data_IF_025944788817
#
_entry.id   IF_025944788817
#
_cell.length_a   1.000
_cell.length_b   1.000
_cell.length_c   1.000
_cell.angle_alpha   90.00
_cell.angle_beta   90.00
_cell.angle_gamma   90.00
#
_symmetry.space_group_name_H-M   'P 1'
#
loop_
_entity.id
_entity.type
_entity.pdbx_description
1 polymer ?
#
# COMPACT_ATOMS: atom_id res chain seq x y z
N UNK A 1 -26.25 21.99 16.22
CA UNK A 1 -25.71 21.26 15.69
C UNK A 1 -24.73 19.95 16.86
N UNK A 2 -25.10 18.57 16.48
CA UNK A 2 -24.80 17.82 17.29
C UNK A 2 -23.49 17.13 16.87
N UNK A 3 -22.66 16.65 17.63
CA UNK A 3 -21.71 15.45 17.23
C UNK A 3 -22.05 14.46 18.20
N UNK A 4 -21.45 13.10 16.84
CA UNK A 4 -21.93 11.92 16.51
C UNK A 4 -20.75 10.86 16.70
N UNK A 5 -20.37 10.13 17.20
CA UNK A 5 -19.43 9.07 17.15
C UNK A 5 -20.03 7.92 16.56
N UNK A 6 -19.11 7.07 16.08
CA UNK A 6 -20.00 5.48 15.30
C UNK A 6 -19.18 4.33 16.18
N UNK A 7 -19.34 3.90 17.04
CA UNK A 7 -19.17 2.89 17.92
C UNK A 7 -19.00 1.54 16.92
N UNK A 8 -19.31 1.09 16.06
CA UNK A 8 -19.82 -0.10 15.01
C UNK A 8 -19.95 -0.01 13.88
N UNK A 9 -19.48 -0.74 12.97
CA UNK A 9 -19.81 -0.26 11.19
C UNK A 9 -21.03 -0.29 10.75
N UNK A 10 -21.32 0.94 10.18
CA UNK A 10 -23.02 0.35 9.83
C UNK A 10 -22.80 1.52 8.34
N UNK A 11 -23.96 1.10 7.66
CA UNK A 11 -24.28 1.99 6.78
C UNK A 11 -25.18 3.09 6.72
N UNK A 12 -25.25 4.10 5.60
CA UNK A 12 -26.63 5.41 5.88
C UNK A 12 -27.09 4.89 4.99
N UNK A 13 -28.29 4.25 5.73
CA UNK A 13 -29.63 4.53 4.96
C UNK A 13 -30.64 5.46 4.87
N UNK A 14 -30.53 6.33 5.22
CA UNK A 14 -31.39 7.62 4.60
C UNK A 14 -30.29 8.82 5.52
N UNK A 15 -30.57 10.00 4.60
CA UNK A 15 -30.20 11.61 5.28
C UNK A 15 -31.12 12.43 5.14
N UNK A 16 -31.71 13.07 5.59
CA UNK A 16 -32.83 14.26 5.73
C UNK A 16 -31.93 15.53 6.61
N UNK A 17 -32.00 16.75 5.43
CA UNK A 17 -30.96 17.69 6.40
C UNK A 17 -29.46 17.43 5.75
N UNK A 18 -28.69 18.41 7.10
CA UNK A 18 -27.05 18.62 6.72
C UNK A 18 -26.61 17.28 7.70
N UNK A 19 -25.82 16.67 7.27
CA UNK A 19 -25.08 15.79 8.29
C UNK A 19 -23.46 15.81 7.17
N UNK A 20 -22.36 15.78 8.55
CA UNK A 20 -20.76 16.55 7.87
C UNK A 20 -20.23 15.55 8.26
N UNK A 21 -19.04 14.77 7.51
CA UNK A 21 -18.37 13.75 8.39
C UNK A 21 -17.41 14.49 8.89
N UNK A 22 -16.25 14.69 9.90
CA UNK A 22 -15.45 15.20 10.26
C UNK A 22 -14.13 14.12 10.19
N UNK A 23 -12.89 14.84 9.50
CA UNK A 23 -12.38 14.33 9.36
C UNK A 23 -10.69 14.22 10.17
N UNK A 24 -10.20 13.45 10.48
CA UNK A 24 -8.81 13.56 11.34
C UNK A 24 -8.27 15.03 10.56
N UNK A 25 -8.08 15.69 9.55
CA UNK A 25 -7.44 16.73 9.66
C UNK A 25 -8.07 18.21 10.01
N UNK A 26 -9.63 17.85 10.79
CA UNK A 26 -10.23 18.96 11.16
C UNK A 26 -10.96 19.32 10.21
N UNK A 27 -11.10 18.99 8.70
CA UNK A 27 -11.75 19.63 7.65
C UNK A 27 -13.03 18.47 7.80
N UNK A 28 -14.65 18.86 7.00
CA UNK A 28 -15.65 18.59 6.97
C UNK A 28 -16.56 17.88 5.19
N UNK A 29 -16.67 17.02 5.12
CA UNK A 29 -17.78 16.47 4.01
C UNK A 29 -18.95 16.06 4.00
N UNK A 30 -20.02 16.75 3.71
CA UNK A 30 -20.79 15.85 3.35
C UNK A 30 -20.99 14.19 3.58
N UNK A 31 -21.90 14.36 4.46
CA UNK A 31 -22.09 12.30 4.10
C UNK A 31 -22.97 11.82 3.25
N UNK A 32 -22.77 10.77 2.93
CA UNK A 32 -23.61 10.21 1.61
C UNK A 32 -24.38 8.76 1.64
N UNK A 33 -25.31 8.66 1.10
CA UNK A 33 -26.15 7.94 1.25
C UNK A 33 -25.46 6.37 0.64
N UNK A 34 -25.53 5.35 1.49
CA UNK A 34 -25.66 4.23 1.10
C UNK A 34 -23.36 3.96 1.10
N UNK A 35 -22.75 5.54 2.15
CA UNK A 35 -21.13 5.50 2.83
C UNK A 35 -21.71 4.46 3.93
N UNK A 36 -20.50 3.97 4.05
CA UNK A 36 -19.86 2.72 5.16
C UNK A 36 -19.10 3.39 6.53
N UNK A 37 -19.73 3.38 7.44
CA UNK A 37 -19.27 4.49 8.14
C UNK A 37 -18.36 3.40 9.64
N UNK A 38 -17.24 3.79 9.66
CA UNK A 38 -16.18 3.04 10.41
C UNK A 38 -16.37 3.28 12.05
N UNK A 39 -15.95 2.34 12.55
CA UNK A 39 -15.99 2.70 13.95
C UNK A 39 -15.02 4.14 14.53
N UNK A 40 -15.39 4.99 15.22
CA UNK A 40 -14.85 6.17 15.39
C UNK A 40 -15.19 7.43 14.79
N UNK A 41 -15.59 7.19 13.60
CA UNK A 41 -15.75 8.55 12.55
C UNK A 41 -16.83 9.17 13.33
N UNK A 42 -16.57 10.48 13.50
CA UNK A 42 -16.66 11.87 14.17
C UNK A 42 -18.04 11.84 12.80
N UNK A 43 -19.48 12.40 13.66
CA UNK A 43 -20.30 13.25 12.36
C UNK A 43 -20.71 14.60 13.25
N UNK A 44 -20.82 15.47 12.44
CA UNK A 44 -21.42 16.73 13.10
C UNK A 44 -22.85 16.88 12.18
N UNK A 45 -23.99 16.52 12.67
CA UNK A 45 -25.23 16.65 12.81
C UNK A 45 -25.82 17.76 12.46
N UNK A 46 -26.95 18.69 11.93
CA UNK A 46 -27.30 19.75 12.34
C UNK A 46 -29.06 19.49 13.08
N UNK A 47 -29.36 20.54 13.45
CA UNK A 47 -30.39 20.51 14.60
C UNK A 47 -31.85 19.60 14.14
N UNK A 48 -31.81 19.87 12.58
CA UNK A 48 -33.14 19.65 12.23
C UNK A 48 -33.01 18.40 11.04
N UNK A 49 -31.51 17.78 10.99
CA UNK A 49 -30.96 16.69 11.07
C UNK A 49 -31.33 15.47 11.29
N UNK A 50 -32.18 14.35 10.18
CA UNK A 50 -32.17 13.08 10.58
C UNK A 50 -30.87 11.92 9.76
N UNK A 51 -30.62 11.02 10.59
CA UNK A 51 -30.05 10.18 10.25
C UNK A 51 -30.41 8.90 10.33
N UNK A 52 -30.35 7.98 9.32
CA UNK A 52 -31.14 6.57 9.63
C UNK A 52 -29.10 5.58 9.38
N UNK A 53 -29.17 4.74 10.27
CA UNK A 53 -27.92 4.24 10.33
C UNK A 53 -28.40 2.82 10.47
N UNK A 54 -27.90 1.71 9.39
CA UNK A 54 -28.51 0.47 9.47
C UNK A 54 -27.00 -0.66 9.72
N UNK A 55 -27.31 -2.10 10.02
CA UNK A 55 -25.88 -2.88 10.57
C UNK A 55 -25.61 -2.70 9.34
N UNK A 56 -24.17 -2.89 9.33
CA UNK A 56 -23.33 -3.32 8.54
C UNK A 56 -23.47 -4.99 7.95
N UNK A 57 -23.77 -5.43 7.48
CA UNK A 57 -23.96 -7.27 7.52
C UNK A 57 -22.91 -7.79 6.27
N UNK A 58 -21.83 -8.16 6.10
CA UNK A 58 -20.84 -8.48 5.28
C UNK A 58 -21.05 -9.65 4.53
N UNK A 59 -22.51 -10.35 4.76
CA UNK A 59 -23.30 -11.01 4.04
C UNK A 59 -23.76 -10.75 2.26
N UNK A 60 -23.51 -11.19 1.60
CA UNK A 60 -23.21 -10.73 -0.23
C UNK A 60 -24.45 -10.78 -0.09
N UNK A 61 -25.02 -9.07 -0.87
CA UNK A 61 -26.03 -8.86 -0.95
C UNK A 61 -27.00 -9.71 -2.36
N UNK A 62 -27.61 -10.80 -2.08
CA UNK A 62 -28.47 -11.39 -3.67
C UNK A 62 -28.85 -9.85 -4.14
N UNK A 63 -28.39 -9.67 -5.34
CA UNK A 63 -28.78 -8.66 -6.42
C UNK A 63 -30.21 -9.17 -6.61
N UNK A 64 -31.10 -8.30 -5.87
CA UNK A 64 -32.39 -8.03 -6.62
C UNK A 64 -33.02 -6.56 -7.23
N UNK A 65 -32.97 -5.70 -8.18
CA UNK A 65 -33.63 -4.63 -8.56
C UNK A 65 -34.95 -4.08 -7.86
N UNK A 66 -35.03 -2.83 -7.75
CA UNK A 66 -35.98 -2.31 -6.91
C UNK A 66 -36.53 -1.79 -8.92
N UNK A 67 -37.75 -2.36 -9.23
CA UNK A 67 -38.84 -1.62 -10.15
C UNK A 67 -39.93 -1.73 -9.00
N UNK A 68 -40.13 -0.51 -8.11
CA UNK A 68 -41.68 -0.75 -7.64
C UNK A 68 -43.00 -0.21 -8.79
N UNK A 69 -43.83 -1.11 -9.21
CA UNK A 69 -45.01 -0.69 -9.75
C UNK A 69 -46.16 -1.26 -8.89
N UNK A 70 -47.11 -1.02 -8.14
CA UNK A 70 -48.57 -1.61 -8.08
C UNK A 70 -49.62 -1.87 -8.99
N UNK A 71 -50.09 -2.87 -9.16
CA UNK A 71 -51.55 -3.24 -9.28
C UNK A 71 -51.90 -4.41 -9.79
N UNK A 72 -52.50 -5.34 -9.06
CA UNK A 72 -53.27 -6.58 -9.49
C UNK A 72 -54.38 -6.58 -10.84
N UNK A 73 -54.14 -8.07 -10.98
CA UNK A 73 -55.37 -8.89 -11.17
C UNK A 73 -55.21 -9.88 -12.19
N UNK A 74 -55.80 -11.07 -12.39
CA UNK A 74 -55.44 -12.50 -12.82
C UNK A 74 -54.69 -13.30 -13.15
N UNK A 75 -54.36 -14.43 -13.14
CA UNK A 75 -55.43 -15.45 -12.93
C UNK A 75 -54.65 -16.71 -12.58
N UNK A 76 -55.18 -18.02 -12.33
CA UNK A 76 -56.49 -18.90 -11.48
C UNK A 76 -55.17 -19.84 -10.51
N UNK A 77 -55.16 -19.92 -9.21
CA UNK A 77 -54.81 -21.26 -8.40
C UNK A 77 -54.41 -22.34 -9.32
N UNK A 78 -53.37 -22.70 -8.84
CA UNK A 78 -53.82 -24.73 -8.97
C UNK A 78 -52.96 -24.98 -7.72
N UNK A 79 -53.33 -26.07 -7.18
CA UNK A 79 -52.71 -26.65 -6.25
C UNK A 79 -51.54 -27.32 -5.36
N UNK A 80 -51.74 -26.95 -4.34
CA UNK A 80 -50.17 -27.42 -3.41
C UNK A 80 -49.56 -29.01 -3.87
N UNK A 81 -48.60 -28.63 -4.04
CA UNK A 81 -47.88 -29.90 -3.77
C UNK A 81 -47.19 -29.51 -2.99
N UNK A 82 -47.28 -30.24 -1.85
CA UNK A 82 -45.63 -29.83 -0.39
C UNK A 82 -44.93 -30.71 -1.55
N UNK A 83 -43.53 -30.17 -2.11
CA UNK A 83 -42.53 -30.63 -2.32
C UNK A 83 -41.24 -29.90 -2.22
N UNK A 84 -40.77 -30.08 -0.93
CA UNK A 84 -39.61 -29.15 -0.71
C UNK A 84 -39.80 -28.44 0.64
N UNK A 85 -40.53 -29.14 2.01
CA UNK A 85 -40.74 -28.49 3.08
C UNK A 85 -39.20 -27.37 3.73
N UNK A 86 -39.48 -26.31 4.23
CA UNK A 86 -38.56 -25.40 4.87
C UNK A 86 -37.54 -26.02 5.79
N UNK A 87 -37.67 -27.78 6.16
CA UNK A 87 -36.85 -28.71 7.23
C UNK A 87 -35.74 -29.30 6.32
N UNK A 88 -36.30 -29.41 4.45
CA UNK A 88 -35.04 -30.17 4.15
C UNK A 88 -34.60 -29.36 3.80
N UNK A 89 -34.28 -28.18 3.20
CA UNK A 89 -33.27 -26.83 3.31
C UNK A 89 -32.36 -26.80 3.90
N UNK A 90 -33.16 -26.61 5.33
CA UNK A 90 -32.59 -26.34 6.71
C UNK A 90 -31.12 -27.31 6.93
N UNK A 91 -32.05 -28.67 7.18
CA UNK A 91 -31.45 -30.05 7.17
C UNK A 91 -29.94 -30.28 5.96
N UNK A 92 -30.48 -29.69 4.30
CA UNK A 92 -29.04 -29.53 3.71
C UNK A 92 -28.21 -28.81 3.51
N UNK A 93 -28.44 -27.40 4.57
CA UNK A 93 -27.64 -26.81 4.95
C UNK A 93 -26.70 -27.14 6.43
N UNK A 94 -27.28 -27.68 7.43
CA UNK A 94 -26.87 -28.19 7.91
C UNK A 94 -25.39 -29.26 7.71
N UNK A 95 -25.97 -30.05 6.74
CA UNK A 95 -25.34 -31.44 5.96
C UNK A 95 -23.77 -30.73 5.43
N UNK A 96 -24.08 -29.28 4.16
CA UNK A 96 -23.02 -28.17 3.56
C UNK A 96 -21.53 -27.81 5.17
N UNK A 97 -22.62 -27.91 6.14
CA UNK A 97 -21.76 -27.28 7.20
C UNK A 97 -20.77 -28.02 7.88
N UNK A 98 -21.40 -29.19 7.80
CA UNK A 98 -20.70 -30.72 8.55
C UNK A 98 -19.80 -31.18 7.26
N UNK A 99 -19.58 -30.89 6.69
CA UNK A 99 -18.81 -30.80 5.55
C UNK A 99 -19.24 -32.33 5.03
N UNK A 100 -20.63 -32.46 5.04
CA UNK A 100 -21.02 -33.98 4.57
C UNK A 100 -21.93 -33.80 3.23
N UNK A 101 -21.64 -34.86 1.81
CA UNK A 101 -22.26 -34.77 0.83
C UNK A 101 -23.52 -35.18 1.39
N UNK A 102 -24.52 -34.08 0.61
CA UNK A 102 -26.24 -34.03 0.91
C UNK A 102 -26.77 -35.30 0.00
N UNK A 103 -25.96 -35.36 -1.18
CA UNK A 103 -26.75 -36.76 -1.80
C UNK A 103 -27.13 -38.28 -1.43
N UNK A 104 -26.24 -38.22 -0.25
CA UNK A 104 -26.57 -39.57 0.70
C UNK A 104 -27.25 -39.41 1.69
N UNK A 105 -27.70 -37.89 1.75
CA UNK A 105 -28.83 -38.18 3.30
C UNK A 105 -29.94 -37.86 2.74
N UNK A 106 -29.83 -37.30 1.33
CA UNK A 106 -31.55 -36.77 0.56
C UNK A 106 -32.20 -37.35 -0.61
N UNK A 107 -32.69 -37.95 -0.55
CA UNK A 107 -33.61 -38.80 -1.70
C UNK A 107 -33.33 -37.59 -2.57
N UNK A 108 -33.04 -37.88 -3.80
CA UNK A 108 -33.29 -37.03 -5.42
C UNK A 108 -34.68 -36.87 -5.38
N UNK A 109 -34.46 -35.29 -5.75
CA UNK A 109 -35.36 -34.42 -5.67
C UNK A 109 -36.16 -35.11 -7.60
N UNK A 110 -37.45 -35.71 -7.12
CA UNK A 110 -38.15 -36.49 -8.27
C UNK A 110 -38.05 -36.39 -9.75
N UNK A 111 -37.38 -36.33 -10.41
CA UNK A 111 -37.14 -35.95 -11.63
C UNK A 111 -38.26 -37.25 -12.04
N UNK A 112 -39.20 -36.62 -12.58
CA UNK A 112 -40.45 -37.45 -13.31
C UNK A 112 -40.53 -38.83 -13.12
N UNK A 113 -40.31 -40.08 -12.09
CA UNK A 113 -40.57 -41.04 -12.25
C UNK A 113 -42.06 -41.96 -12.10
N UNK A 114 -42.24 -41.90 -13.66
CA UNK A 114 -43.64 -42.85 -13.34
C UNK A 114 -43.02 -43.68 -14.70
N UNK A 115 -43.15 -45.30 -13.99
CA UNK A 115 -42.61 -46.46 -14.41
C UNK A 115 -44.21 -46.20 -15.71
N UNK A 116 -43.73 -46.28 -16.90
CA UNK A 116 -45.23 -47.10 -17.55
C UNK A 116 -45.54 -48.17 -17.36
N UNK A 117 -47.01 -47.87 -17.06
CA UNK A 117 -48.14 -49.30 -17.12
C UNK A 117 -47.43 -49.87 -18.70
N UNK A 118 -46.86 -51.16 -18.33
CA UNK A 118 -46.69 -52.04 -18.92
C UNK A 118 -45.99 -53.62 -18.84
N UNK A 119 -46.86 -54.40 -18.21
CA UNK A 119 -46.64 -55.87 -18.50
C UNK A 119 -46.07 -56.65 -17.03
N UNK A 120 -46.14 -56.38 -15.75
CA UNK A 120 -45.63 -57.34 -14.53
C UNK A 120 -46.59 -57.11 -13.08
N UNK A 121 -47.70 -57.39 -12.77
CA UNK A 121 -48.36 -56.99 -11.87
C UNK A 121 -47.81 -57.00 -10.32
N UNK A 122 -47.49 -55.80 -9.79
CA UNK A 122 -47.23 -55.93 -8.32
C UNK A 122 -47.27 -53.83 -8.21
N UNK A 123 -49.05 -53.99 -7.26
CA UNK A 123 -49.13 -52.80 -7.08
C UNK A 123 -48.46 -51.31 -7.12
N UNK A 124 -50.03 -50.58 -7.77
CA UNK A 124 -49.65 -49.03 -8.55
C UNK A 124 -50.91 -48.46 -6.99
N UNK A 125 -49.89 -47.22 -6.47
CA UNK A 125 -51.25 -46.90 -5.89
C UNK A 125 -52.17 -45.81 -6.53
N UNK A 126 -53.42 -45.44 -6.23
CA UNK A 126 -54.33 -45.05 -6.13
C UNK A 126 -54.15 -43.11 -6.47
N UNK A 127 -53.87 -42.96 -7.74
CA UNK A 127 -54.97 -41.42 -7.90
C UNK A 127 -53.67 -40.12 -8.53
N UNK A 128 -53.80 -39.51 -9.86
CA UNK A 128 -53.78 -38.43 -9.97
C UNK A 128 -53.95 -38.68 -11.75
N UNK A 129 -55.28 -38.50 -12.33
CA UNK A 129 -55.47 -37.41 -13.17
C UNK A 129 -54.69 -37.37 -14.34
N UNK A 130 -55.44 -37.14 -15.44
CA UNK A 130 -54.90 -36.69 -17.29
C UNK A 130 -54.90 -37.20 -18.34
N UNK A 131 -55.60 -38.34 -18.96
CA UNK A 131 -55.96 -38.91 -20.10
C UNK A 131 -55.02 -38.48 -20.76
N UNK A 132 -53.92 -39.30 -21.16
CA UNK A 132 -52.32 -39.22 -22.10
C UNK A 132 -52.69 -40.72 -22.81
N UNK A 133 -53.78 -40.46 -24.24
CA UNK A 133 -53.74 -41.23 -25.14
C UNK A 133 -51.94 -41.01 -25.82
N UNK A 134 -51.64 -42.00 -26.55
CA UNK A 134 -50.34 -42.27 -27.43
C UNK A 134 -51.47 -42.48 -28.98
N UNK A 135 -50.91 -41.46 -30.13
CA UNK A 135 -51.20 -42.32 -31.36
C UNK A 135 -50.11 -43.31 -31.77
N UNK A 136 -50.40 -44.36 -31.71
CA UNK A 136 -48.95 -44.92 -32.67
C UNK A 136 -49.14 -44.87 -33.51
N UNK A 137 -48.11 -44.47 -34.55
CA UNK A 137 -47.82 -44.32 -36.04
C UNK A 137 -46.77 -45.54 -36.26
N UNK A 138 -47.88 -46.69 -37.21
CA UNK A 138 -46.73 -47.63 -37.45
C UNK A 138 -45.78 -47.09 -38.15
N UNK A 139 -44.12 -47.18 -38.62
CA UNK A 139 -43.63 -47.09 -39.94
C UNK A 139 -43.81 -48.04 -40.93
N UNK A 140 -44.34 -47.69 -42.07
CA UNK A 140 -44.79 -48.68 -43.24
C UNK A 140 -43.58 -48.50 -44.24
N UNK A 141 -43.21 -47.60 -43.96
CA UNK A 141 -42.04 -47.57 -44.95
C UNK A 141 -40.43 -47.73 -44.73
N UNK A 142 -39.57 -48.66 -45.47
CA UNK A 142 -37.95 -48.34 -45.48
C UNK A 142 -37.52 -47.49 -44.68
N UNK A 143 -36.69 -47.52 -43.76
CA UNK A 143 -35.86 -46.64 -43.23
C UNK A 143 -34.01 -46.84 -43.33
N UNK A 144 -33.95 -45.88 -44.11
CA UNK A 144 -32.79 -45.56 -44.01
C UNK A 144 -32.13 -45.15 -42.82
N UNK A 145 -31.67 -45.63 -41.70
CA UNK A 145 -31.12 -45.56 -40.54
C UNK A 145 -29.39 -45.30 -41.15
N UNK A 146 -29.52 -43.95 -40.98
CA UNK A 146 -28.32 -43.79 -41.36
C UNK A 146 -27.52 -44.39 -39.75
N UNK A 147 -26.53 -45.87 -40.36
CA UNK A 147 -25.57 -45.79 -39.25
C UNK A 147 -24.44 -45.17 -39.69
N UNK A 148 -24.35 -44.07 -38.30
CA UNK A 148 -23.07 -43.75 -38.39
C UNK A 148 -22.24 -44.97 -37.15
N UNK A 149 -21.44 -44.94 -38.02
CA UNK A 149 -20.22 -46.41 -38.39
C UNK A 149 -19.33 -46.59 -36.68
N UNK A 150 -19.94 -45.81 -35.49
CA UNK A 150 -19.47 -45.65 -34.45
C UNK A 150 -20.00 -46.98 -33.10
N UNK A 151 -19.44 -47.90 -33.02
CA UNK A 151 -20.09 -48.97 -32.21
C UNK A 151 -20.41 -48.47 -30.83
N UNK A 152 -22.06 -49.34 -30.72
CA UNK A 152 -22.77 -48.76 -30.04
C UNK A 152 -22.23 -49.98 -28.54
N UNK A 153 -22.06 -51.06 -28.83
CA UNK A 153 -21.62 -52.03 -27.37
C UNK A 153 -20.57 -51.13 -26.69
N UNK A 154 -20.87 -50.53 -26.08
CA UNK A 154 -20.03 -50.19 -24.95
C UNK A 154 -20.43 -50.75 -23.70
N UNK A 155 -19.25 -51.50 -23.56
CA UNK A 155 -19.13 -52.20 -22.24
C UNK A 155 -18.90 -50.59 -21.21
N UNK A 156 -19.82 -50.26 -20.32
CA UNK A 156 -18.91 -49.37 -19.42
C UNK A 156 -17.66 -49.91 -18.56
N UNK A 157 -17.06 -50.03 -19.11
CA UNK A 157 -15.59 -50.40 -18.14
C UNK A 157 -15.54 -48.75 -18.06
N UNK A 158 -14.80 -48.56 -16.65
CA UNK A 158 -14.53 -46.92 -15.88
C UNK A 158 -13.95 -46.37 -17.32
N UNK A 159 -14.50 -45.26 -17.97
CA UNK A 159 -13.03 -44.42 -18.47
C UNK A 159 -12.55 -43.65 -17.38
N UNK A 160 -11.57 -44.15 -16.51
CA UNK A 160 -10.70 -42.92 -16.17
C UNK A 160 -10.17 -42.13 -17.10
N UNK A 161 -10.85 -40.81 -17.33
CA UNK A 161 -10.30 -39.96 -18.53
C UNK A 161 -8.65 -39.93 -17.85
N UNK A 162 -7.85 -40.23 -18.51
CA UNK A 162 -6.51 -40.24 -17.91
C UNK A 162 -5.98 -39.04 -18.50
N UNK A 163 -6.60 -38.11 -19.33
CA UNK A 163 -6.48 -37.09 -20.12
C UNK A 163 -7.37 -35.58 -19.65
N UNK A 164 -8.18 -35.94 -18.61
CA UNK A 164 -8.32 -34.68 -17.33
C UNK A 164 -6.97 -34.59 -16.93
N UNK A 165 -6.48 -34.13 -16.99
CA UNK A 165 -5.40 -33.38 -16.11
C UNK A 165 -6.11 -32.70 -15.64
N UNK A 166 -6.45 -32.73 -14.03
CA UNK A 166 -7.57 -31.87 -13.46
C UNK A 166 -6.78 -30.49 -13.78
N UNK A 167 -7.36 -29.46 -14.68
CA UNK A 167 -6.69 -28.08 -14.51
C UNK A 167 -6.50 -28.46 -13.36
N UNK A 168 -5.03 -27.83 -12.63
CA UNK A 168 -4.54 -27.74 -11.58
C UNK A 168 -5.14 -26.48 -11.00
N UNK A 169 -6.09 -26.61 -9.78
CA UNK A 169 -7.14 -25.39 -9.10
C UNK A 169 -5.49 -24.72 -9.04
N UNK A 170 -5.50 -23.43 -9.54
CA UNK A 170 -4.64 -22.76 -9.23
C UNK A 170 -4.80 -22.07 -7.92
N UNK A 171 -4.34 -22.62 -7.26
CA UNK A 171 -3.81 -21.97 -6.18
C UNK A 171 -3.38 -20.94 -6.40
N UNK A 172 -3.82 -20.00 -5.81
CA UNK A 172 -3.68 -18.38 -5.65
C UNK A 172 -2.30 -18.14 -5.82
N UNK A 173 -1.77 -17.87 -7.22
CA UNK A 173 -0.11 -17.34 -6.92
C UNK A 173 -0.25 -16.82 -5.72
N UNK A 174 0.73 -17.18 -4.73
CA UNK A 174 1.50 -16.33 -3.53
C UNK A 174 1.41 -15.29 -4.17
N UNK A 175 0.25 -14.42 -3.77
CA UNK A 175 1.03 -12.39 -3.57
C UNK A 175 1.86 -12.89 -3.24
N UNK A 176 3.31 -12.15 -4.24
CA UNK A 176 4.34 -12.04 -3.74
C UNK A 176 4.61 -10.79 -2.88
N UNK A 177 5.01 -11.12 -1.73
CA UNK A 177 4.71 -9.98 -1.11
C UNK A 177 6.52 -8.81 -1.76
N UNK A 178 5.73 -7.35 -2.07
CA UNK A 178 6.59 -6.90 -2.91
C UNK A 178 7.24 -5.09 -2.36
N UNK A 179 8.17 -5.49 -1.38
CA UNK A 179 8.66 -4.10 -1.14
C UNK A 179 9.99 -3.72 -2.03
N UNK A 180 10.03 -2.21 -2.75
CA UNK A 180 10.91 -1.88 -3.57
C UNK A 180 11.36 -0.38 -2.69
N UNK A 181 12.21 -0.31 -3.26
CA UNK A 181 13.41 1.13 -2.15
C UNK A 181 14.31 1.11 -3.54
N UNK A 182 14.60 2.56 -3.61
CA UNK A 182 15.50 2.99 -4.39
C UNK A 182 16.35 3.33 -4.07
N UNK A 183 17.74 4.26 -4.50
CA UNK A 183 19.09 4.66 -3.39
C UNK A 183 18.99 5.85 -3.65
N UNK A 184 19.83 6.33 -2.91
CA UNK A 184 19.66 8.02 -3.03
C UNK A 184 20.81 8.84 -2.94
N UNK A 185 20.86 9.72 -3.91
CA UNK A 185 21.89 11.11 -3.81
C UNK A 185 21.78 11.85 -3.52
N UNK A 186 22.72 12.68 -2.22
CA UNK A 186 22.28 14.30 -1.74
C UNK A 186 23.59 14.67 -2.36
N UNK A 187 23.68 16.18 -2.41
CA UNK A 187 24.59 17.30 -2.50
C UNK A 187 23.90 18.32 -1.76
N UNK A 188 24.74 18.83 -0.57
CA UNK A 188 24.30 19.84 0.63
C UNK A 188 25.96 21.02 0.27
N UNK A 189 25.53 21.98 0.93
CA UNK A 189 27.19 22.97 0.89
C UNK A 189 27.76 22.10 2.40
N UNK A 190 28.74 22.78 2.76
CA UNK A 190 29.52 22.42 3.98
C UNK A 190 28.81 23.37 4.76
N UNK A 191 29.14 22.99 6.30
CA UNK A 191 28.94 23.46 7.33
C UNK A 191 27.62 23.63 7.68
N UNK A 192 26.64 23.40 6.66
CA UNK A 192 25.38 23.36 6.64
C UNK A 192 24.39 21.94 7.19
N UNK A 193 23.58 21.77 8.07
CA UNK A 193 22.69 20.49 8.60
C UNK A 193 21.66 20.38 7.53
N UNK A 194 21.93 19.26 6.89
CA UNK A 194 20.55 19.01 5.76
C UNK A 194 19.96 17.88 6.21
N UNK A 195 18.87 18.14 5.71
CA UNK A 195 17.40 17.00 5.95
C UNK A 195 16.97 16.64 4.83
N UNK A 196 16.38 15.11 4.70
CA UNK A 196 15.75 14.73 3.73
C UNK A 196 14.68 13.65 4.63
N UNK A 197 14.27 12.97 3.61
CA UNK A 197 13.53 11.79 3.40
C UNK A 197 13.87 10.74 2.17
N UNK A 198 14.19 9.25 2.89
CA UNK A 198 14.84 8.13 1.87
C UNK A 198 13.64 7.36 1.81
N UNK A 199 12.48 7.57 2.11
CA UNK A 199 11.10 6.75 1.91
C UNK A 199 10.47 7.28 0.69
N UNK A 200 10.41 8.07 -0.07
CA UNK A 200 10.09 9.42 -1.27
C UNK A 200 9.88 8.24 -2.56
N UNK A 201 10.97 7.46 -2.49
CA UNK A 201 11.00 6.38 -3.92
C UNK A 201 10.40 5.25 -3.30
N UNK A 202 10.32 5.03 -1.72
CA UNK A 202 9.56 3.09 -1.80
C UNK A 202 8.41 3.07 -2.32
N UNK A 203 8.08 2.00 -2.80
CA UNK A 203 6.79 1.57 -3.31
C UNK A 203 6.77 0.14 -2.54
N UNK A 204 5.12 0.09 -2.16
CA UNK A 204 4.23 -1.54 -1.57
C UNK A 204 3.33 -1.42 -2.30
N UNK A 205 3.31 -2.14 -3.38
CA UNK A 205 1.93 -2.34 -4.19
C UNK A 205 1.22 -3.29 -3.58
N UNK A 206 1.26 -3.90 -2.92
CA UNK A 206 0.92 -5.54 -2.04
C UNK A 206 0.27 -5.45 -0.74
N UNK A 207 0.82 -4.52 -0.08
CA UNK A 207 0.45 -4.46 1.51
C UNK A 207 -0.21 -3.17 2.03
N UNK A 208 -0.78 -2.77 2.85
CA UNK A 208 -1.30 -1.82 3.74
C UNK A 208 -0.67 -2.00 4.61
N UNK A 209 0.63 -2.09 4.89
CA UNK A 209 1.73 -1.97 6.03
C UNK A 209 2.61 -0.58 5.55
N UNK A 210 2.68 0.27 6.50
CA UNK A 210 3.22 1.52 6.26
C UNK A 210 5.09 0.98 6.01
N UNK A 211 6.07 1.69 5.08
CA UNK A 211 7.53 1.27 4.82
C UNK A 211 7.85 1.91 6.20
N UNK A 212 9.19 1.53 6.62
CA UNK A 212 9.94 2.12 7.96
C UNK A 212 11.19 1.63 7.50
N UNK A 213 12.00 2.36 8.36
CA UNK A 213 13.69 1.83 8.35
C UNK A 213 13.82 1.28 9.64
N UNK A 214 14.37 0.04 9.97
CA UNK A 214 14.91 -0.72 11.05
C UNK A 214 16.79 -0.19 11.02
N UNK A 215 17.71 -0.16 10.96
CA UNK A 215 18.59 -0.07 11.04
C UNK A 215 19.66 1.23 9.48
N UNK A 216 20.94 1.79 9.96
CA UNK A 216 21.39 1.93 9.38
C UNK A 216 23.05 1.61 9.38
N UNK A 217 24.20 1.44 8.44
CA UNK A 217 25.55 0.96 8.57
C UNK A 217 25.87 2.76 7.96
N UNK A 218 27.24 3.43 8.47
CA UNK A 218 27.84 4.32 8.02
C UNK A 218 29.12 4.31 8.60
N UNK A 219 30.45 4.13 7.87
CA UNK A 219 31.60 3.91 8.24
C UNK A 219 31.95 3.11 9.26
N UNK A 220 32.80 3.68 10.15
CA UNK A 220 32.80 2.21 11.44
C UNK A 220 31.39 2.18 12.18
N UNK A 221 30.10 2.89 12.05
CA UNK A 221 28.93 2.66 12.40
C UNK A 221 28.72 1.34 11.94
N UNK A 222 28.24 0.64 12.38
CA UNK A 222 27.73 -1.04 11.73
C UNK A 222 26.15 -0.87 12.64
N UNK A 223 24.92 -1.57 11.94
CA UNK A 223 23.61 -1.72 12.35
C UNK A 223 22.74 -1.03 13.35
N UNK A 224 23.25 0.58 12.94
CA UNK A 224 22.70 1.45 13.81
C UNK A 224 21.42 1.25 13.77
N UNK A 225 20.31 1.19 14.92
CA UNK A 225 18.96 1.05 14.76
C UNK A 225 18.63 2.22 14.59
N UNK A 226 17.24 2.82 13.55
CA UNK A 226 16.91 3.95 13.32
C UNK A 226 16.66 4.58 15.06
N UNK A 227 16.86 6.41 14.48
CA UNK A 227 16.83 7.13 15.35
C UNK A 227 17.67 7.55 16.39
N UNK A 228 18.70 6.52 16.36
CA UNK A 228 20.24 6.90 17.13
C UNK A 228 21.03 7.49 16.00
N UNK A 229 21.51 8.57 16.85
CA UNK A 229 22.86 9.61 16.32
C UNK A 229 23.88 8.76 15.82
N UNK A 230 24.25 8.79 14.89
CA UNK A 230 25.97 8.11 14.57
C UNK A 230 27.07 9.64 14.09
N UNK A 231 28.07 9.47 14.60
CA UNK A 231 29.48 10.49 14.52
C UNK A 231 30.58 9.54 14.16
N UNK A 232 30.56 9.96 12.66
CA UNK A 232 32.18 9.67 12.39
C UNK A 232 33.68 10.71 12.09
N UNK A 233 34.48 10.96 13.14
CA UNK A 233 35.14 11.77 13.48
C UNK A 233 35.96 12.64 11.86
N UNK A 234 36.05 14.09 11.60
CA UNK A 234 36.44 14.30 10.60
C UNK A 234 35.40 14.36 9.22
N UNK A 235 34.26 13.98 9.50
CA UNK A 235 33.08 13.91 8.79
C UNK A 235 31.90 14.32 8.94
N UNK A 236 31.43 14.37 10.24
CA UNK A 236 29.85 14.72 11.06
C UNK A 236 29.13 13.79 11.67
N UNK A 237 27.51 13.80 11.70
CA UNK A 237 26.85 12.95 12.29
C UNK A 237 25.67 13.17 11.36
N UNK A 238 24.90 12.04 11.73
CA UNK A 238 24.01 11.30 10.75
C UNK A 238 23.10 10.83 11.49
N UNK A 239 21.73 10.92 11.82
CA UNK A 239 20.90 10.37 12.61
C UNK A 239 19.56 9.91 10.76
N UNK A 240 19.29 8.89 10.94
CA UNK A 240 18.04 8.23 10.34
C UNK A 240 16.69 7.70 11.31
N UNK A 241 15.82 8.05 11.18
CA UNK A 241 14.41 7.82 11.62
C UNK A 241 13.96 6.90 10.87
N UNK A 242 12.51 6.16 11.74
CA UNK A 242 12.45 4.67 11.47
C UNK A 242 10.98 5.69 10.00
N UNK A 243 11.12 6.86 9.94
CA UNK A 243 9.98 7.22 9.54
C UNK A 243 10.17 7.56 8.03
N UNK A 244 11.85 7.33 8.09
CA UNK A 244 12.63 7.82 6.31
C UNK A 244 13.56 8.89 6.54
N UNK A 245 12.78 9.70 7.71
CA UNK A 245 13.85 11.11 7.51
C UNK A 245 14.76 11.03 8.42
N UNK A 246 16.13 12.17 7.64
CA UNK A 246 16.85 11.34 7.91
C UNK A 246 17.68 13.28 8.31
N UNK A 247 18.67 13.52 9.19
CA UNK A 247 19.67 14.76 9.09
C UNK A 247 21.05 14.28 9.29
N UNK A 248 21.76 14.82 8.13
CA UNK A 248 23.14 15.16 8.13
C UNK A 248 23.82 16.15 8.13
N UNK A 249 24.84 16.52 9.72
CA UNK A 249 25.46 17.64 9.68
C UNK A 249 27.01 17.18 9.48
N UNK A 250 27.70 17.84 8.46
CA UNK A 250 28.80 18.32 8.29
C UNK A 250 29.85 18.23 9.23
N UNK A 251 30.83 17.81 9.84
CA UNK A 251 32.21 18.60 10.20
C UNK A 251 32.33 19.42 10.10
N UNK A 252 33.14 20.53 10.90
CA UNK A 252 33.21 21.69 10.45
C UNK A 252 34.58 21.85 9.23
N UNK A 253 34.54 22.56 8.79
CA UNK A 253 35.69 22.59 7.49
C UNK A 253 35.24 21.66 6.27
N UNK A 254 34.65 20.44 6.72
CA UNK A 254 34.61 19.22 5.82
C UNK A 254 34.17 19.38 4.50
N UNK A 255 34.86 19.24 3.47
CA UNK A 255 33.88 19.07 1.83
C UNK A 255 34.52 17.58 1.47
N UNK A 256 33.65 17.54 0.44
CA UNK A 256 33.89 15.96 -0.79
C UNK A 256 32.47 14.93 -0.04
N UNK A 257 32.92 13.80 -0.08
CA UNK A 257 31.96 12.77 -0.90
C UNK A 257 32.48 11.85 0.92
N UNK A 258 31.12 11.83 1.34
CA UNK A 258 31.03 11.22 2.95
C UNK A 258 30.74 9.37 2.43
N UNK A 259 31.22 8.60 3.48
CA UNK A 259 31.13 7.11 3.29
C UNK A 259 29.69 6.59 2.95
N UNK A 260 28.81 5.49 1.95
CA UNK A 260 28.16 5.68 1.97
C UNK A 260 27.32 5.00 3.41
N UNK A 261 25.98 5.29 2.68
CA UNK A 261 25.33 5.02 3.65
C UNK A 261 24.29 3.51 3.67
N UNK A 262 24.48 2.45 4.25
CA UNK A 262 23.37 1.23 3.63
C UNK A 262 22.21 1.58 4.78
N UNK A 263 21.15 1.46 4.69
CA UNK A 263 20.36 1.31 5.60
C UNK A 263 18.99 0.03 4.64
N UNK A 264 18.58 -0.41 5.86
CA UNK A 264 17.36 -1.40 5.36
C UNK A 264 16.06 -1.02 5.49
N UNK A 265 14.74 -1.57 4.95
CA UNK A 265 13.97 -0.41 4.83
C UNK A 265 12.72 -1.78 5.24
N UNK A 266 11.67 -1.90 5.54
CA UNK A 266 10.77 -2.90 5.67
C UNK A 266 8.94 -2.41 5.90
N UNK A 267 8.56 -3.19 5.27
CA UNK A 267 6.89 -3.45 5.42
C UNK A 267 6.35 -4.36 6.42
N UNK A 268 7.11 -4.44 7.51
CA UNK A 268 7.33 -6.23 8.63
C UNK A 268 7.23 -7.14 7.94
N UNK A 269 7.08 -7.51 6.27
CA UNK A 269 7.51 -8.59 5.84
C UNK A 269 8.32 -9.17 4.98
N UNK A 270 9.02 -7.98 4.61
CA UNK A 270 9.87 -7.93 3.85
C UNK A 270 10.95 -7.36 3.94
N UNK A 271 12.10 -7.48 3.61
CA UNK A 271 13.34 -6.21 4.50
C UNK A 271 14.09 -6.29 2.69
N UNK A 272 13.91 -4.89 2.82
CA UNK A 272 15.27 -4.57 1.73
C UNK A 272 16.13 -3.64 1.78
N UNK A 273 17.52 -3.81 0.89
CA UNK A 273 18.41 -2.80 1.61
C UNK A 273 18.59 -1.77 0.13
N UNK A 274 19.04 -0.41 0.76
CA UNK A 274 19.43 0.83 0.01
C UNK A 274 20.61 1.57 0.35
N UNK A 275 20.92 2.44 -0.50
CA UNK A 275 21.64 3.35 -0.18
C UNK A 275 21.96 4.24 0.02
N UNK A 276 22.15 5.95 0.73
CA UNK A 276 22.39 6.99 0.55
C UNK A 276 23.56 7.69 0.28
N UNK A 277 24.01 8.27 -0.36
CA UNK A 277 25.28 8.54 -0.65
C UNK A 277 25.43 10.46 -0.74
N UNK A 278 26.17 11.07 0.25
CA UNK A 278 26.27 12.29 0.29
C UNK A 278 27.36 13.06 0.20
N UNK A 279 27.45 13.91 -0.47
CA UNK A 279 28.44 15.15 -1.46
C UNK A 279 28.31 16.61 -0.75
N UNK A 280 29.63 16.43 0.08
CA UNK A 280 29.64 18.18 0.74
C UNK A 280 30.52 19.31 -0.10
N UNK A 281 29.72 19.97 -0.54
CA UNK A 281 30.88 20.85 -1.40
C UNK A 281 30.66 22.31 -0.99
N UNK A 282 32.53 22.12 -1.17
CA UNK A 282 33.06 23.27 -0.63
C UNK A 282 32.36 24.77 -0.81
N UNK A 283 32.34 25.47 0.19
CA UNK A 283 31.89 27.00 -0.06
C UNK A 283 32.90 28.14 0.52
N UNK A 284 32.71 29.15 0.52
CA UNK A 284 33.10 30.38 0.39
C UNK A 284 34.22 30.21 1.49
N UNK A 285 35.74 29.80 1.87
CA UNK A 285 36.76 29.61 2.17
C UNK A 285 37.30 31.30 2.21
N UNK A 286 38.05 31.24 3.24
CA UNK A 286 38.72 32.54 4.01
C UNK A 286 39.46 33.12 2.56
N UNK A 287 39.44 34.21 1.98
CA UNK A 287 39.65 34.41 0.79
C UNK A 287 40.89 35.93 1.54
N UNK A 288 42.16 36.08 1.20
CA UNK A 288 43.18 36.33 1.72
C UNK A 288 43.99 37.49 0.58
N UNK A 289 43.04 38.77 1.06
CA UNK A 289 43.81 40.27 -0.21
C UNK A 289 44.70 40.91 0.24
N UNK A 290 46.24 40.81 0.04
CA UNK A 290 46.96 41.86 0.39
C UNK A 290 47.57 43.07 -0.66
N UNK A 291 47.19 44.08 -0.27
CA UNK A 291 47.99 45.21 -1.39
C UNK A 291 49.06 45.64 -0.57
N UNK A 292 50.30 44.99 -1.15
CA UNK A 292 51.70 45.61 -0.70
C UNK A 292 52.13 47.05 -1.40
N UNK A 293 52.66 47.88 -0.51
CA UNK A 293 52.87 49.16 -1.18
C UNK A 293 53.98 48.82 -0.88
N UNK A 294 54.78 48.84 -2.54
CA UNK A 294 56.07 48.71 -2.03
C UNK A 294 56.87 49.81 -1.52
N UNK A 295 57.56 50.42 -0.37
CA UNK A 295 57.93 51.75 -0.23
C UNK A 295 59.48 51.62 -0.42
N UNK A 296 59.93 51.77 -1.51
CA UNK A 296 61.43 52.02 -1.74
C UNK A 296 61.58 53.20 -1.43
N UNK A 297 62.49 53.53 -0.41
CA UNK A 297 62.67 54.48 0.00
C UNK A 297 64.61 53.80 0.29
N UNK A 298 65.19 54.87 -0.15
CA UNK A 298 67.27 54.88 -0.51
C UNK A 298 67.20 56.10 0.56
N UNK A 299 67.42 55.57 1.89
CA UNK A 299 68.37 56.43 2.95
C UNK A 299 69.68 56.56 2.94
N UNK A 300 70.44 57.51 3.05
CA UNK A 300 71.88 57.56 3.45
C UNK A 300 72.69 58.05 4.66
N UNK A 301 71.80 58.45 5.62
CA UNK A 301 72.07 59.00 6.82
C UNK A 301 71.36 59.31 7.92
N UNK A 302 69.76 58.73 7.56
CA UNK A 302 68.23 58.98 8.64
C UNK A 302 67.97 57.43 9.07
N UNK A 303 66.92 57.62 9.69
CA UNK A 303 65.99 56.49 9.83
C UNK A 303 64.76 56.41 8.62
N UNK A 304 64.75 55.32 8.61
CA UNK A 304 63.46 55.21 7.22
C UNK A 304 62.46 54.42 8.05
N UNK A 305 61.18 55.24 8.00
CA UNK A 305 59.89 55.20 8.55
C UNK A 305 59.09 54.48 7.20
N UNK A 306 58.45 53.06 7.35
CA UNK A 306 57.26 52.44 6.12
C UNK A 306 56.12 52.35 7.21
N UNK A 307 55.53 53.61 6.51
CA UNK A 307 54.11 53.24 7.27
C UNK A 307 53.12 52.57 6.10
N UNK A 308 52.76 51.13 6.90
CA UNK A 308 51.93 50.41 5.95
C UNK A 308 50.78 51.00 6.20
N UNK A 309 49.80 52.10 5.47
CA UNK A 309 48.88 52.34 5.41
C UNK A 309 47.25 51.79 4.50
N UNK A 310 47.84 50.63 4.32
CA UNK A 310 46.63 49.84 3.63
C UNK A 310 46.25 48.65 4.63
N UNK A 311 44.83 48.33 4.17
CA UNK A 311 43.52 47.83 5.13
C UNK A 311 44.10 46.48 4.15
N UNK A 312 44.15 45.46 5.42
CA UNK A 312 44.19 44.20 5.10
C UNK A 312 43.02 43.52 5.03
N UNK A 313 42.20 43.14 4.16
CA UNK A 313 40.50 42.65 4.65
C UNK A 313 40.64 41.40 4.78
N UNK A 314 40.81 40.40 5.56
CA UNK A 314 40.09 39.18 5.49
C UNK A 314 38.83 39.19 5.56
N UNK A 315 37.53 38.37 4.31
CA UNK A 315 36.59 38.23 4.05
C UNK A 315 36.54 36.77 4.37
N UNK A 316 35.39 36.08 5.07
CA UNK A 316 34.82 34.47 5.03
C UNK A 316 33.56 34.84 4.23
N UNK A 317 33.11 33.63 3.33
CA UNK A 317 31.84 33.67 2.62
C UNK A 317 30.87 32.82 3.33
N UNK A 318 31.22 32.10 4.55
CA UNK A 318 30.08 31.51 5.30
C UNK A 318 30.14 31.21 6.86
N UNK A 319 31.56 31.43 6.82
CA UNK A 319 31.74 32.12 8.47
C UNK A 319 32.29 30.87 8.97
N UNK A 320 32.48 29.72 8.62
CA UNK A 320 32.85 28.35 9.24
C UNK A 320 34.69 28.49 9.39
N UNK A 321 35.31 28.79 8.55
CA UNK A 321 36.49 28.87 9.44
C UNK A 321 37.21 29.82 10.50
N UNK A 322 38.27 29.78 11.04
CA UNK A 322 38.74 30.63 12.27
C UNK A 322 40.21 31.04 11.47
N UNK A 323 40.45 32.62 11.20
CA UNK A 323 41.60 32.99 11.13
C UNK A 323 42.39 33.09 12.44
N UNK A 324 43.47 33.13 12.32
CA UNK A 324 44.45 32.53 13.37
C UNK A 324 45.59 34.21 13.80
N UNK A 325 46.04 34.62 12.74
CA UNK A 325 47.15 35.24 12.93
C UNK A 325 47.73 35.56 11.54
N UNK A 326 48.08 36.88 11.65
CA UNK A 326 49.06 37.76 10.55
C UNK A 326 50.06 37.81 10.41
N UNK A 327 50.76 37.25 10.26
CA UNK A 327 52.95 37.61 9.96
C UNK A 327 53.20 37.80 8.97
N UNK A 328 53.87 39.41 9.44
CA UNK A 328 54.76 40.04 8.77
C UNK A 328 55.59 39.91 8.23
N UNK A 329 56.69 39.40 7.77
CA UNK A 329 58.00 39.27 7.76
C UNK A 329 59.02 40.04 6.73
N UNK A 330 59.90 41.26 7.64
CA UNK A 330 60.55 41.84 7.02
C UNK A 330 61.95 41.37 6.33
N UNK A 331 62.60 40.99 5.55
CA UNK A 331 63.38 40.81 4.59
C UNK A 331 64.35 42.14 4.46
N UNK A 332 65.82 41.59 4.64
CA UNK A 332 66.72 42.57 3.99
C UNK A 332 67.35 43.94 4.53
N UNK A 333 66.66 44.00 6.23
CA UNK A 333 66.78 45.21 6.79
C UNK A 333 67.74 45.32 6.93
N UNK A 334 68.70 46.88 7.11
CA UNK A 334 69.56 47.10 7.21
C UNK A 334 70.04 47.20 8.51
N UNK A 335 71.66 46.84 9.29
CA UNK A 335 71.58 47.44 10.35
C UNK A 335 71.68 48.24 11.25
N UNK A 336 70.93 47.65 12.66
CA UNK A 336 69.91 48.69 13.88
C UNK A 336 69.11 49.31 13.30
N UNK A 337 67.91 48.65 12.22
CA UNK A 337 66.43 48.93 12.32
C UNK A 337 65.86 48.19 13.20
N UNK A 338 65.01 48.52 14.16
CA UNK A 338 63.70 48.15 14.95
C UNK A 338 62.72 48.10 14.18
N UNK A 339 62.07 47.06 13.99
CA UNK A 339 60.48 46.86 13.29
C UNK A 339 59.51 47.27 14.74
N UNK A 340 58.89 47.96 15.13
CA UNK A 340 57.67 47.96 16.11
C UNK A 340 56.09 48.34 15.22
N UNK A 341 55.61 46.80 15.37
CA UNK A 341 54.38 46.32 14.96
C UNK A 341 53.21 46.96 15.83
#
# INVERSE_FOLDING_TARGET
MRTQIIDKSVVVSAIEGNVEIVLADGSSRPLQRGEILQPGAKLAIADDAKLALSPYDDTPASDVPAGSESAESAQPQVAASQEGAPSDIAALQESILQGVDPTQNFEASAAGGAPAAGGGGIGGVAGASGNGGFVTIDRTGDATIAEAGFDTNYQAAPFINTEQVPEPLLEPEPVTNILLDESEVFSMDEDTAVSGDLLVNSTNPDGPLTQSIISYSWGSNIDVPAGVTSILTGIGTLVINSDGSFTFTPAPDYSGAAPTVSYLVTDSSDVVTSTLTLTVAPQGDIDFNVEALNAGATETDGTVQVLLTNTVSVSDGDGSETWTSLVYTFNNLPAGTTAVG
#
